data_IF_452883151256
#
_entry.id   IF_452883151256
#
_cell.length_a   1.000
_cell.length_b   1.000
_cell.length_c   1.000
_cell.angle_alpha   90.00
_cell.angle_beta   90.00
_cell.angle_gamma   90.00
#
_symmetry.space_group_name_H-M   'P 1'
#
loop_
_entity.id
_entity.type
_entity.pdbx_description
1 polymer ?
#
# COMPACT_ATOMS: atom_id res chain seq x y z
N UNK A 1 -21.36 -4.59 2.63
CA UNK A 1 -20.20 -4.51 4.18
C UNK A 1 -19.52 -5.29 4.14
N UNK A 2 -18.18 -5.25 4.92
CA UNK A 2 -17.45 -6.41 4.66
C UNK A 2 -17.70 -7.47 6.20
N UNK A 3 -17.66 -8.72 5.66
CA UNK A 3 -18.21 -9.66 7.20
C UNK A 3 -17.20 -10.37 7.45
N UNK A 4 -17.37 -11.31 8.20
CA UNK A 4 -16.04 -12.14 8.64
C UNK A 4 -15.47 -12.99 7.60
N UNK A 5 -17.13 -14.00 6.40
CA UNK A 5 -16.30 -14.69 5.29
C UNK A 5 -15.47 -13.71 4.02
N UNK A 6 -15.78 -12.50 4.05
CA UNK A 6 -15.36 -11.77 3.38
C UNK A 6 -13.57 -11.38 3.77
N UNK A 7 -13.74 -11.42 5.00
CA UNK A 7 -12.40 -11.14 5.60
C UNK A 7 -11.57 -12.55 5.46
N UNK A 8 -11.84 -13.19 5.52
CA UNK A 8 -11.52 -15.23 5.24
C UNK A 8 -10.76 -15.04 4.17
N UNK A 9 -11.47 -14.61 2.57
CA UNK A 9 -11.42 -14.45 1.15
C UNK A 9 -10.45 -13.69 1.12
N UNK A 10 -10.24 -12.39 1.37
CA UNK A 10 -8.93 -11.42 1.19
C UNK A 10 -7.84 -12.12 2.20
N UNK A 11 -8.54 -12.25 3.74
CA UNK A 11 -6.67 -12.66 4.03
C UNK A 11 -5.90 -13.53 3.43
N UNK A 12 -6.81 -14.74 3.29
CA UNK A 12 -5.93 -15.48 2.03
C UNK A 12 -5.22 -15.17 1.00
N UNK A 13 -5.45 -14.19 0.84
CA UNK A 13 -4.34 -13.69 -0.46
C UNK A 13 -3.18 -13.26 0.18
N UNK A 14 -3.16 -12.87 1.05
CA UNK A 14 -1.85 -12.99 1.67
C UNK A 14 -0.68 -13.54 2.07
N UNK A 15 -0.89 -14.90 1.18
CA UNK A 15 0.49 -16.37 1.09
C UNK A 15 0.82 -16.02 -0.02
N UNK A 16 0.62 -15.33 -1.15
CA UNK A 16 1.18 -15.45 -2.42
C UNK A 16 1.27 -13.47 -2.75
N UNK A 17 1.11 -12.66 -2.05
CA UNK A 17 1.39 -11.36 -2.89
C UNK A 17 2.53 -11.02 -2.70
N UNK A 18 3.38 -10.35 -4.03
CA UNK A 18 4.29 -9.97 -3.96
C UNK A 18 4.60 -9.08 -3.11
N UNK A 19 6.66 -9.54 -2.06
CA UNK A 19 6.90 -8.41 -1.56
C UNK A 19 8.13 -7.89 -1.80
N UNK A 20 8.97 -7.25 -1.25
CA UNK A 20 10.18 -6.34 -1.44
C UNK A 20 11.03 -7.08 0.08
N UNK A 21 10.24 -7.84 0.70
CA UNK A 21 11.08 -8.04 2.17
C UNK A 21 11.91 -9.42 1.86
N UNK A 22 11.55 -10.02 0.68
CA UNK A 22 11.92 -11.54 0.04
C UNK A 22 13.23 -11.00 -0.71
N UNK A 23 13.82 -9.70 -0.69
CA UNK A 23 15.17 -9.24 -1.68
C UNK A 23 16.14 -9.13 -0.30
N UNK A 24 16.82 -10.22 -0.32
CA UNK A 24 18.24 -10.19 0.56
C UNK A 24 18.70 -8.48 0.78
N UNK A 25 19.49 -8.04 -0.29
CA UNK A 25 19.81 -6.73 -0.77
C UNK A 25 18.86 -5.45 -1.25
N UNK A 26 18.35 -5.43 -0.56
CA UNK A 26 17.28 -3.68 -1.10
C UNK A 26 18.61 -2.65 -1.21
N UNK A 27 18.49 -1.86 -2.22
CA UNK A 27 19.09 -0.28 -2.01
C UNK A 27 18.63 0.55 -0.85
N UNK A 28 18.52 0.24 0.67
CA UNK A 28 17.96 0.98 1.46
C UNK A 28 18.72 1.90 1.92
N UNK A 29 18.39 3.20 2.18
CA UNK A 29 19.16 5.01 2.13
C UNK A 29 18.19 5.42 3.35
N UNK A 30 19.26 6.35 4.11
CA UNK A 30 18.36 7.03 4.84
C UNK A 30 18.15 8.22 4.38
N UNK A 31 16.88 8.78 5.04
CA UNK A 31 16.32 9.96 4.75
C UNK A 31 16.85 11.23 4.13
N UNK A 32 18.15 11.42 5.38
CA UNK A 32 19.28 12.50 5.07
C UNK A 32 19.57 12.61 3.63
N UNK A 33 20.06 11.17 2.80
CA UNK A 33 20.22 11.11 1.59
C UNK A 33 19.36 11.30 0.87
N UNK A 34 18.14 11.03 1.27
CA UNK A 34 16.74 11.30 0.38
C UNK A 34 16.47 12.64 -0.22
N UNK A 35 16.51 13.57 1.15
CA UNK A 35 16.59 15.03 1.25
C UNK A 35 17.45 15.76 0.53
N UNK A 36 18.61 15.52 0.43
CA UNK A 36 19.80 16.31 0.12
C UNK A 36 19.72 16.02 -1.56
N UNK A 37 19.11 13.99 -1.76
CA UNK A 37 18.63 14.48 -3.53
C UNK A 37 17.85 15.16 -4.22
N UNK A 38 16.80 15.23 -3.25
CA UNK A 38 15.29 15.49 -4.25
C UNK A 38 15.47 17.47 -3.92
N UNK A 39 16.64 18.07 -3.82
CA UNK A 39 17.34 19.47 -3.65
C UNK A 39 18.54 18.96 -4.70
N UNK A 40 18.73 18.29 -5.63
CA UNK A 40 19.74 18.38 -6.74
C UNK A 40 19.12 17.88 -8.06
N UNK A 41 19.41 18.33 -9.00
CA UNK A 41 19.50 18.08 -10.53
C UNK A 41 19.22 16.71 -10.62
N UNK A 42 18.83 15.77 -11.53
CA UNK A 42 18.67 14.00 -11.62
C UNK A 42 20.35 13.68 -11.83
N UNK A 43 20.96 14.50 -13.09
CA UNK A 43 22.14 14.06 -13.47
C UNK A 43 23.31 14.12 -11.72
N UNK A 44 23.02 14.92 -11.48
CA UNK A 44 23.63 15.07 -9.85
C UNK A 44 23.08 14.03 -8.79
N UNK A 45 22.28 13.82 -8.42
CA UNK A 45 21.58 12.38 -7.88
C UNK A 45 21.89 11.32 -8.31
N UNK A 46 21.71 10.87 -9.74
CA UNK A 46 22.69 9.84 -10.10
C UNK A 46 24.44 9.63 -9.69
N UNK A 47 25.24 10.47 -10.09
CA UNK A 47 26.14 10.76 -9.82
C UNK A 47 26.58 10.52 -8.19
N UNK A 48 25.52 11.06 -7.43
CA UNK A 48 25.78 10.95 -6.06
C UNK A 48 25.53 9.85 -5.27
N UNK A 49 24.43 9.15 -6.18
CA UNK A 49 24.27 7.42 -5.63
C UNK A 49 25.19 6.23 -6.26
N UNK A 50 25.98 6.51 -7.43
CA UNK A 50 26.82 5.84 -7.94
C UNK A 50 27.59 6.29 -6.83
N UNK A 51 28.45 7.26 -6.28
CA UNK A 51 29.22 7.66 -5.39
C UNK A 51 29.31 6.97 -3.96
N UNK A 52 27.70 6.10 -3.54
CA UNK A 52 27.54 5.77 -2.39
C UNK A 52 27.72 4.31 -2.87
N UNK A 53 27.68 3.62 -3.61
CA UNK A 53 27.98 2.01 -4.07
C UNK A 53 26.54 1.71 -4.37
N UNK A 54 25.54 2.66 -4.58
CA UNK A 54 24.27 2.09 -4.23
C UNK A 54 23.34 1.81 -5.85
N UNK A 55 22.76 0.43 -6.24
CA UNK A 55 22.68 0.16 -7.38
C UNK A 55 21.02 0.04 -7.41
N UNK A 56 19.99 0.67 -7.80
CA UNK A 56 18.62 1.14 -7.72
C UNK A 56 18.26 0.26 -7.76
N UNK A 57 17.01 -0.16 -7.30
CA UNK A 57 16.14 -1.57 -7.60
C UNK A 57 15.36 -1.29 -8.73
N UNK A 58 15.48 -2.33 -10.05
CA UNK A 58 14.33 -1.74 -10.88
C UNK A 58 12.93 -1.97 -10.55
N UNK A 59 12.25 -0.93 -11.48
CA UNK A 59 10.80 -1.15 -11.01
C UNK A 59 9.72 -2.25 -11.60
N UNK A 60 10.39 -2.96 -12.22
CA UNK A 60 9.75 -4.46 -12.52
C UNK A 60 9.69 -5.36 -11.07
N UNK A 61 10.31 -5.02 -10.34
CA UNK A 61 10.08 -5.67 -8.79
C UNK A 61 9.71 -5.32 -8.03
N UNK A 62 8.49 -3.87 -8.38
CA UNK A 62 7.19 -3.20 -7.77
C UNK A 62 6.07 -3.76 -8.01
N UNK A 63 5.75 -5.19 -7.66
CA UNK A 63 4.71 -5.55 -8.47
C UNK A 63 3.46 -5.06 -7.28
N UNK A 64 2.13 -5.09 -7.58
CA UNK A 64 1.18 -5.47 -7.36
C UNK A 64 -0.12 -6.50 -7.70
N UNK A 65 -0.64 -7.28 -7.03
CA UNK A 65 -1.65 -8.26 -7.01
C UNK A 65 -2.91 -6.87 -6.35
N UNK A 66 -3.96 -7.06 -7.30
CA UNK A 66 -5.25 -6.38 -7.35
C UNK A 66 -6.35 -7.70 -7.71
N UNK A 67 -7.24 -7.10 -7.01
CA UNK A 67 -8.34 -8.10 -6.76
C UNK A 67 -9.71 -7.36 -6.51
N UNK A 68 -10.56 -7.39 -6.40
CA UNK A 68 -12.55 -7.14 -6.59
C UNK A 68 -13.30 -8.20 -6.11
N UNK A 69 -13.36 -8.30 -4.65
CA UNK A 69 -14.59 -8.12 -3.67
C UNK A 69 -16.37 -7.87 -4.72
N UNK A 70 -16.82 -8.37 -5.05
CA UNK A 70 -18.13 -8.43 -5.44
C UNK A 70 -18.78 -9.47 -5.04
N UNK A 71 -19.87 -8.69 -4.08
CA UNK A 71 -21.12 -9.61 -3.66
C UNK A 71 -19.71 -10.38 -3.00
N UNK A 72 -19.91 -11.59 -2.76
CA UNK A 72 -19.21 -12.50 -2.10
C UNK A 72 -18.29 -13.54 -2.75
N UNK A 73 -17.98 -12.88 -4.12
CA UNK A 73 -16.95 -13.22 -5.11
C UNK A 73 -15.18 -12.39 -4.99
N UNK A 74 -14.41 -13.19 -4.70
CA UNK A 74 -13.24 -12.41 -5.08
C UNK A 74 -12.40 -12.80 -6.15
N UNK A 75 -12.30 -11.60 -7.41
CA UNK A 75 -12.17 -12.07 -8.53
C UNK A 75 -10.77 -11.60 -8.62
N UNK A 76 -9.53 -12.40 -8.71
CA UNK A 76 -8.02 -11.86 -9.36
C UNK A 76 -8.24 -11.15 -10.69
N UNK A 77 -7.84 -9.93 -10.50
CA UNK A 77 -7.51 -9.08 -11.48
C UNK A 77 -6.34 -9.23 -12.23
N UNK A 78 -5.18 -9.31 -11.60
CA UNK A 78 -3.80 -9.50 -12.00
C UNK A 78 -2.67 -9.15 -11.32
N UNK A 79 -1.54 -9.44 -11.87
CA UNK A 79 -0.26 -8.69 -11.54
C UNK A 79 0.17 -7.54 -12.27
N UNK A 80 0.18 -5.96 -11.45
CA UNK A 80 0.66 -4.69 -11.93
C UNK A 80 2.19 -4.41 -11.88
N UNK A 81 2.60 -3.69 -12.50
CA UNK A 81 3.68 -3.18 -12.14
C UNK A 81 4.02 -1.64 -12.26
N UNK A 82 5.04 -1.01 -11.24
CA UNK A 82 4.86 0.01 -11.08
C UNK A 82 4.11 1.12 -10.23
N UNK A 83 3.46 0.44 -9.10
CA UNK A 83 1.99 0.69 -8.53
C UNK A 83 0.78 1.52 -9.35
N UNK A 84 0.83 1.14 -10.24
CA UNK A 84 -0.43 1.29 -11.13
C UNK A 84 -1.27 -0.13 -11.48
N UNK A 85 -2.53 0.30 -11.02
CA UNK A 85 -3.77 -0.34 -11.54
C UNK A 85 -4.28 0.18 -12.77
N UNK A 86 -4.19 -0.03 -13.59
CA UNK A 86 -5.16 0.03 -14.92
C UNK A 86 -6.58 0.34 -14.41
N UNK A 87 -7.01 1.60 -14.64
CA UNK A 87 -8.56 1.61 -14.53
C UNK A 87 -9.90 0.70 -15.23
N UNK A 88 -9.12 1.03 -16.42
CA UNK A 88 -10.06 0.13 -17.33
C UNK A 88 -10.06 -1.25 -17.03
N UNK A 89 -8.90 -1.80 -16.64
CA UNK A 89 -9.05 -3.21 -16.05
C UNK A 89 -10.39 -3.48 -15.11
N UNK A 90 -11.02 -2.49 -14.38
CA UNK A 90 -11.92 -2.22 -13.43
C UNK A 90 -13.15 -2.11 -13.43
N UNK A 91 -13.53 -1.46 -14.83
CA UNK A 91 -14.49 -0.80 -14.42
C UNK A 91 -15.93 -1.45 -15.27
N UNK A 92 -14.89 -2.85 -15.82
CA UNK A 92 -16.47 -4.44 -15.98
C UNK A 92 -16.94 -4.54 -15.11
N UNK A 93 -16.25 -4.43 -13.70
CA UNK A 93 -17.16 -4.76 -12.92
C UNK A 93 -18.37 -4.47 -12.08
N UNK A 94 -17.83 -2.65 -11.99
CA UNK A 94 -19.12 -1.89 -11.55
C UNK A 94 -20.22 -1.81 -11.96
N UNK A 95 -20.60 -2.27 -13.16
CA UNK A 95 -22.05 -2.37 -13.78
C UNK A 95 -22.80 -3.62 -13.28
N UNK A 96 -21.84 -4.71 -12.41
CA UNK A 96 -22.53 -5.71 -11.74
C UNK A 96 -22.46 -6.11 -10.77
N UNK A 97 -22.02 -4.93 -9.42
CA UNK A 97 -21.88 -4.58 -8.41
C UNK A 97 -22.33 -3.80 -7.83
N UNK A 98 -23.43 -4.12 -6.65
CA UNK A 98 -24.46 -3.26 -5.88
C UNK A 98 -22.97 -2.70 -4.79
N UNK A 99 -22.24 -3.15 -4.54
CA UNK A 99 -20.99 -2.55 -3.85
C UNK A 99 -19.74 -3.34 -3.71
N UNK A 100 -18.81 -2.72 -3.93
CA UNK A 100 -17.21 -2.98 -4.48
C UNK A 100 -16.18 -3.21 -3.32
N UNK A 101 -15.27 -3.67 -2.57
CA UNK A 101 -14.34 -3.23 -2.24
C UNK A 101 -13.05 -3.90 -3.17
N UNK A 102 -11.95 -2.71 -3.42
CA UNK A 102 -10.95 -3.20 -3.91
C UNK A 102 -9.65 -3.81 -3.15
N UNK A 103 -8.92 -5.16 -3.28
CA UNK A 103 -8.21 -5.37 -2.44
C UNK A 103 -6.80 -5.58 -3.15
N UNK A 104 -5.68 -4.82 -2.97
CA UNK A 104 -4.46 -4.49 -3.65
C UNK A 104 -3.09 -4.63 -2.53
N UNK A 105 -2.21 -5.73 -3.42
CA UNK A 105 -0.99 -5.62 -2.37
C UNK A 105 0.09 -4.67 -2.47
N UNK A 106 0.56 -4.00 -1.32
CA UNK A 106 1.95 -3.10 -1.11
C UNK A 106 3.21 -3.68 -1.39
N UNK A 107 4.06 -4.04 -2.50
CA UNK A 107 5.22 -4.50 -1.82
C UNK A 107 6.05 -3.91 -1.09
N UNK A 108 5.86 -2.77 -1.03
CA UNK A 108 6.50 -2.42 0.20
C UNK A 108 5.28 -2.21 1.47
N UNK A 109 6.72 -2.79 2.43
CA UNK A 109 5.97 -3.21 4.06
C UNK A 109 4.74 -2.06 4.62
N UNK A 110 3.96 -1.57 3.84
CA UNK A 110 3.12 -0.01 4.11
C UNK A 110 1.44 -0.31 3.73
N UNK A 111 1.01 -0.99 4.74
CA UNK A 111 -0.48 -1.71 4.82
C UNK A 111 -1.84 -1.22 5.19
N UNK A 112 -1.67 0.28 4.59
CA UNK A 112 -2.17 1.67 4.28
C UNK A 112 -2.31 2.41 2.99
N UNK A 113 -3.58 2.42 2.68
CA UNK A 113 -3.76 3.14 1.91
C UNK A 113 -3.65 4.31 1.52
N UNK A 114 -2.48 4.64 0.21
CA UNK A 114 -1.96 5.92 0.36
C UNK A 114 -2.95 6.95 -0.39
N UNK A 115 -3.07 7.76 -0.60
CA UNK A 115 -3.75 9.10 -1.11
C UNK A 115 -4.12 8.72 -2.57
N UNK A 116 -3.18 7.95 -3.06
CA UNK A 116 -3.47 8.13 -4.69
C UNK A 116 -4.03 6.95 -4.65
N UNK A 117 -4.53 5.99 -3.60
CA UNK A 117 -5.72 4.52 -3.71
C UNK A 117 -6.93 5.11 -2.81
N UNK A 118 -6.77 6.12 -2.70
CA UNK A 118 -8.10 6.84 -1.71
C UNK A 118 -8.60 7.43 -2.61
N UNK A 119 -8.31 8.48 -3.87
CA UNK A 119 -8.46 9.00 -4.95
C UNK A 119 -8.54 8.45 -6.03
N UNK A 120 -8.31 7.40 -6.48
CA UNK A 120 -8.54 6.06 -7.43
C UNK A 120 -9.91 5.82 -6.84
N UNK A 121 -10.06 5.18 -5.45
CA UNK A 121 -11.19 4.63 -4.91
C UNK A 121 -12.62 5.48 -5.03
N UNK A 122 -12.45 7.17 -4.49
CA UNK A 122 -13.12 8.19 -5.39
C UNK A 122 -13.43 8.38 -6.67
N UNK A 123 -12.69 7.94 -7.98
CA UNK A 123 -12.53 8.40 -8.95
C UNK A 123 -13.36 7.04 -10.04
N UNK A 124 -13.35 5.77 -9.50
CA UNK A 124 -13.77 4.83 -9.71
C UNK A 124 -14.70 4.18 -9.13
N UNK A 125 -15.14 4.80 -8.19
CA UNK A 125 -16.09 4.44 -6.78
C UNK A 125 -16.61 3.19 -6.61
N UNK A 126 -15.50 2.82 -5.57
CA UNK A 126 -15.22 1.74 -4.86
C UNK A 126 -16.17 2.41 -3.94
N UNK A 127 -16.24 1.38 -2.65
CA UNK A 127 -17.37 1.58 -1.61
C UNK A 127 -16.09 1.25 -0.34
N UNK A 128 -14.83 0.62 -0.52
CA UNK A 128 -14.41 -0.26 0.31
C UNK A 128 -12.44 -0.37 -0.13
N UNK A 129 -11.57 0.64 0.48
CA UNK A 129 -10.31 0.47 -0.22
C UNK A 129 -9.40 -0.76 0.69
N UNK A 130 -9.01 -1.94 0.27
CA UNK A 130 -8.34 -2.57 0.76
C UNK A 130 -6.82 -2.85 0.63
N UNK A 131 -5.73 -2.52 1.76
CA UNK A 131 -4.50 -2.79 1.12
C UNK A 131 -3.92 -3.62 1.89
N UNK A 132 -3.32 -5.23 1.45
CA UNK A 132 -2.61 -6.05 2.16
C UNK A 132 -0.98 -5.61 1.67
N UNK A 133 -0.28 -6.31 2.86
CA UNK A 133 1.01 -6.00 3.01
C UNK A 133 1.91 -7.11 3.45
N UNK A 134 2.49 -7.40 3.36
CA UNK A 134 4.07 -8.27 3.76
C UNK A 134 4.44 -7.50 4.46
N UNK A 135 4.66 -7.29 6.42
CA UNK A 135 5.21 -6.55 6.54
C UNK A 135 6.63 -7.58 7.57
N UNK A 136 6.20 -8.77 7.45
CA UNK A 136 7.82 -9.80 7.76
C UNK A 136 7.74 -11.11 6.79
N UNK A 137 8.75 -11.89 7.40
CA UNK A 137 8.33 -13.13 6.43
C UNK A 137 7.22 -14.36 7.47
N UNK A 138 6.93 -13.53 8.13
CA UNK A 138 5.97 -14.43 9.27
C UNK A 138 4.43 -13.64 9.68
N UNK A 139 4.38 -12.20 9.05
CA UNK A 139 3.10 -11.61 9.40
C UNK A 139 3.00 -11.03 8.04
N UNK A 140 1.80 -10.53 7.38
CA UNK A 140 1.10 -9.84 7.03
C UNK A 140 -0.07 -9.35 7.06
N UNK A 141 -0.31 -7.39 6.55
CA UNK A 141 -1.23 -7.07 7.80
C UNK A 141 -1.78 -6.12 6.70
N UNK A 142 -3.18 -6.20 6.98
CA UNK A 142 -4.25 -5.50 5.29
C UNK A 142 -5.36 -4.74 6.49
N UNK A 143 -5.62 -3.45 5.63
CA UNK A 143 -6.10 -2.78 5.97
C UNK A 143 -6.82 -2.16 5.02
N UNK A 144 -8.62 -2.02 5.71
CA UNK A 144 -9.87 -1.68 4.93
C UNK A 144 -10.91 -0.57 5.58
N UNK A 145 -10.38 0.54 4.51
CA UNK A 145 -11.51 1.92 4.76
C UNK A 145 -12.56 2.12 3.90
N UNK A 146 -13.64 2.03 4.75
CA UNK A 146 -14.93 2.53 4.44
C UNK A 146 -15.34 3.92 4.75
N UNK A 147 -15.70 4.69 3.66
CA UNK A 147 -15.92 6.05 4.07
C UNK A 147 -17.32 6.14 5.12
N UNK A 148 -16.90 6.91 6.05
CA UNK A 148 -18.66 6.84 6.68
C UNK A 148 -19.93 7.91 6.02
N UNK A 149 -19.29 8.77 5.32
CA UNK A 149 -20.00 9.59 4.81
C UNK A 149 -19.73 9.62 3.09
N UNK A 150 -18.68 10.04 2.43
CA UNK A 150 -17.98 10.21 1.06
C UNK A 150 -16.66 10.36 1.12
N UNK A 151 -15.81 9.89 -0.11
CA UNK A 151 -14.32 9.77 -0.29
C UNK A 151 -13.99 10.91 -0.31
N UNK A 152 -14.53 11.84 -0.49
CA UNK A 152 -14.29 13.67 -0.63
C UNK A 152 -13.71 13.83 0.90
N UNK A 153 -14.75 13.89 1.68
CA UNK A 153 -14.27 14.35 3.40
C UNK A 153 -13.09 13.25 4.08
N UNK A 154 -12.53 12.09 2.96
CA UNK A 154 -11.52 11.58 3.43
C UNK A 154 -10.22 12.17 2.78
N UNK A 155 -10.26 12.42 1.57
CA UNK A 155 -9.23 12.83 0.64
C UNK A 155 -9.14 14.17 1.16
N UNK A 156 -9.63 15.60 1.35
CA UNK A 156 -9.53 16.15 2.13
C UNK A 156 -8.42 16.22 3.41
N UNK A 157 -8.99 15.14 4.40
CA UNK A 157 -7.84 14.79 5.14
C UNK A 157 -6.58 14.45 5.20
N UNK A 158 -6.19 13.74 4.10
CA UNK A 158 -5.53 12.92 3.49
C UNK A 158 -4.19 13.73 3.18
N UNK A 159 -3.98 14.94 2.83
CA UNK A 159 -3.19 16.01 2.29
C UNK A 159 -2.06 15.89 3.40
N UNK A 160 -2.73 15.73 4.94
CA UNK A 160 -1.56 16.11 5.99
C UNK A 160 -1.06 15.04 6.35
N UNK A 161 -1.07 13.62 5.90
CA UNK A 161 -0.74 12.10 6.21
C UNK A 161 0.68 12.08 5.80
N UNK A 162 0.88 12.43 4.51
CA UNK A 162 2.18 11.87 3.28
C UNK A 162 3.35 12.30 4.15
N UNK A 163 3.13 13.76 4.68
CA UNK A 163 4.48 14.53 5.32
C UNK A 163 4.69 13.20 6.36
N UNK A 164 4.51 13.32 7.08
CA UNK A 164 4.77 12.08 8.37
C UNK A 164 4.85 10.88 8.18
N UNK A 165 4.74 10.12 7.36
CA UNK A 165 5.30 8.93 6.37
C UNK A 165 6.68 9.22 6.13
N UNK A 166 6.92 10.34 5.60
CA UNK A 166 7.92 10.49 4.57
C UNK A 166 8.95 10.46 5.59
N UNK A 167 8.63 11.28 7.01
CA UNK A 167 9.53 11.74 8.02
C UNK A 167 9.80 10.55 9.09
N UNK A 168 9.48 9.22 8.99
CA UNK A 168 10.00 8.37 9.55
C UNK A 168 10.29 7.17 9.26
N UNK A 169 10.22 7.19 7.88
CA UNK A 169 10.74 5.80 7.20
C UNK A 169 11.93 5.81 6.95
N UNK A 170 13.13 4.94 6.39
CA UNK A 170 13.75 4.59 5.65
C UNK A 170 13.21 4.71 4.23
N UNK A 171 14.10 4.38 3.24
CA UNK A 171 13.50 4.75 1.58
C UNK A 171 14.46 3.27 0.74
N UNK A 172 13.82 3.14 0.00
CA UNK A 172 14.58 2.03 -1.39
C UNK A 172 14.78 2.95 -2.42
N UNK A 173 16.01 3.33 -3.17
CA UNK A 173 16.42 3.68 -4.32
C UNK A 173 15.49 2.78 -5.54
N UNK A 174 14.63 3.10 -6.26
CA UNK A 174 14.18 2.92 -7.27
C UNK A 174 14.43 3.45 -8.67
N UNK A 175 14.61 2.70 -9.21
CA UNK A 175 15.04 2.99 -10.76
C UNK A 175 14.35 2.61 -11.84
N UNK A 176 13.92 3.13 -13.28
CA UNK A 176 14.05 2.96 -14.61
C UNK A 176 15.26 3.67 -15.40
N UNK A 177 15.50 3.39 -16.67
CA UNK A 177 16.16 3.64 -17.39
C UNK A 177 16.33 5.28 -17.76
N UNK A 178 15.60 6.09 -17.21
CA UNK A 178 15.41 7.89 -17.12
C UNK A 178 15.07 8.29 -15.76
N UNK A 179 14.71 7.91 -14.67
CA UNK A 179 14.45 8.39 -13.62
C UNK A 179 14.57 7.30 -12.74
N UNK A 180 15.06 8.29 -11.18
CA UNK A 180 15.43 7.87 -9.53
C UNK A 180 14.53 8.00 -8.99
N UNK A 181 13.44 7.25 -8.09
CA UNK A 181 11.96 7.47 -7.35
C UNK A 181 12.80 6.67 -5.70
N UNK A 182 12.82 7.38 -4.74
CA UNK A 182 12.59 6.79 -3.60
C UNK A 182 11.60 6.60 -2.95
N UNK A 183 11.19 5.26 -2.79
CA UNK A 183 10.18 4.92 -1.96
C UNK A 183 10.37 4.16 -0.59
N UNK A 184 9.54 4.94 0.47
CA UNK A 184 9.47 4.45 1.89
C UNK A 184 9.73 2.85 2.29
N UNK A 185 10.24 2.81 2.86
CA UNK A 185 10.67 1.29 3.78
C UNK A 185 10.96 0.96 4.79
N UNK A 186 9.78 1.41 5.93
CA UNK A 186 9.49 1.23 7.48
C UNK A 186 10.22 -0.29 7.77
N UNK A 187 10.76 -0.10 8.94
CA UNK A 187 10.47 -0.92 9.98
C UNK A 187 9.25 -1.26 10.73
N UNK A 188 9.22 -2.86 11.49
CA UNK A 188 8.09 -2.85 12.07
C UNK A 188 7.62 -2.44 12.94
N UNK A 189 8.39 -1.55 13.42
CA UNK A 189 8.31 -0.51 14.39
C UNK A 189 7.63 0.42 14.06
N UNK A 190 8.57 1.17 13.41
CA UNK A 190 8.18 2.33 12.88
C UNK A 190 6.91 2.42 11.56
N UNK A 191 6.56 0.95 11.03
CA UNK A 191 5.05 0.67 10.61
C UNK A 191 3.99 0.54 11.94
N UNK A 192 3.95 -0.10 12.37
CA UNK A 192 3.12 0.09 13.72
C UNK A 192 3.17 0.98 14.10
N UNK A 193 3.65 1.79 14.35
CA UNK A 193 3.44 3.50 14.89
C UNK A 193 2.81 4.08 13.28
N UNK A 194 2.58 4.24 12.11
CA UNK A 194 2.39 4.91 11.38
C UNK A 194 0.92 4.34 10.91
N UNK A 195 0.62 2.65 11.35
CA UNK A 195 -0.64 2.12 11.45
C UNK A 195 -1.66 2.77 12.43
N UNK A 196 -0.70 3.26 13.34
CA UNK A 196 -1.80 4.05 14.50
C UNK A 196 -1.91 5.25 14.31
N UNK A 197 -1.12 5.64 13.89
CA UNK A 197 -1.17 7.43 13.26
C UNK A 197 -2.17 7.33 12.13
N UNK A 198 -2.16 6.67 11.89
CA UNK A 198 -3.57 6.42 10.26
C UNK A 198 -4.68 6.25 10.56
N UNK A 199 -5.02 4.84 12.02
CA UNK A 199 -6.31 5.18 12.51
C UNK A 199 -6.76 5.87 13.19
N UNK A 200 -5.76 6.74 14.07
CA UNK A 200 -5.86 7.95 14.86
C UNK A 200 -6.63 9.28 14.16
N UNK A 201 -6.02 9.44 13.02
CA UNK A 201 -6.47 10.59 12.50
C UNK A 201 -7.17 10.34 11.72
N UNK A 202 -7.66 8.83 11.16
CA UNK A 202 -9.02 9.12 10.02
C UNK A 202 -10.43 8.36 11.02
N UNK A 203 -10.35 7.89 12.01
CA UNK A 203 -11.16 6.53 12.80
C UNK A 203 -12.94 7.92 12.68
N UNK A 204 -12.81 9.08 12.34
CA UNK A 204 -13.61 9.98 12.32
C UNK A 204 -14.97 10.14 10.88
N UNK A 205 -13.57 10.02 10.23
CA UNK A 205 -14.17 10.15 8.84
C UNK A 205 -14.15 8.73 7.79
N UNK A 206 -13.71 7.13 8.57
CA UNK A 206 -13.67 6.06 7.61
C UNK A 206 -14.16 5.31 8.74
N UNK A 207 -14.66 3.78 8.56
CA UNK A 207 -14.46 2.83 9.64
C UNK A 207 -13.17 2.19 8.70
N UNK A 208 -12.44 1.75 9.72
CA UNK A 208 -11.18 0.90 9.21
C UNK A 208 -11.24 -0.44 10.00
N UNK A 209 -10.87 -1.63 9.06
CA UNK A 209 -10.75 -2.88 9.60
C UNK A 209 -9.37 -3.09 9.11
N UNK A 210 -8.87 -3.41 10.21
CA UNK A 210 -7.56 -3.79 10.60
C UNK A 210 -7.17 -5.44 10.69
N UNK A 211 -6.69 -6.17 9.72
CA UNK A 211 -6.32 -7.35 9.84
C UNK A 211 -4.69 -7.86 9.70
N UNK A 212 -4.49 -8.46 11.18
CA UNK A 212 -2.80 -9.00 11.40
C UNK A 212 -3.01 -10.38 11.15
N UNK A 213 -2.26 -10.82 10.08
CA UNK A 213 -2.29 -12.62 9.46
C UNK A 213 -0.80 -13.09 9.44
N UNK A 214 -1.25 -13.60 10.61
CA UNK A 214 0.09 -15.23 11.01
C UNK A 214 0.37 -16.00 9.64
N UNK A 215 2.11 -15.89 9.28
CA UNK A 215 1.84 -16.42 7.75
C UNK A 215 2.14 -17.77 8.00
N UNK A 216 2.79 -17.92 9.07
CA UNK A 216 3.39 -19.63 9.56
C UNK A 216 1.55 -20.58 10.45
N UNK A 217 1.23 -19.73 11.25
CA UNK A 217 -0.30 -20.29 11.45
C UNK A 217 -0.98 -20.62 11.17
N UNK A 218 -1.77 -19.77 9.76
CA UNK A 218 -2.81 -19.69 8.99
C UNK A 218 -4.19 -18.82 9.96
N UNK A 219 -3.23 -18.37 10.60
CA UNK A 219 -4.58 -17.47 11.56
C UNK A 219 -4.65 -15.82 11.39
N UNK A 220 -5.55 -15.54 11.53
CA UNK A 220 -5.56 -14.39 11.27
C UNK A 220 -7.04 -13.10 12.68
N UNK A 221 -6.15 -12.32 13.03
CA UNK A 221 -6.65 -11.29 13.98
C UNK A 221 -7.47 -10.19 13.18
N UNK A 222 -8.69 -9.51 13.77
CA UNK A 222 -9.69 -8.46 13.22
C UNK A 222 -9.73 -7.31 14.01
N UNK A 223 -9.01 -6.19 14.46
CA UNK A 223 -9.46 -5.39 15.00
C UNK A 223 -10.19 -3.99 14.12
N UNK A 224 -11.52 -3.87 14.93
CA UNK A 224 -12.30 -2.66 14.43
C UNK A 224 -12.37 -1.43 15.18
N UNK A 225 -12.84 -0.15 13.71
CA UNK A 225 -12.87 0.87 14.52
C UNK A 225 -13.99 1.54 13.49
N UNK A 226 -15.03 1.74 14.76
CA UNK A 226 -16.45 2.15 14.47
C UNK A 226 -16.94 2.96 14.79
#
# INVERSE_FOLDING_TARGET
>A
MINEDHISLMASTAYSIPSLIDIESLPIIDKDHVIKMINMFMDEAILYINKLGIRPLPIEYVKEDAYILCNNTLDYLGEFRGGAIPQHTILKYISNCSKIAMLHSHPIPMPMPTLEDIIASYQIGYNVECVISRVSNYLATMMCIEPRKKWSDVIEHSYNTVEYFLKTSRYIVVGDSYYIEFLPFPDIAEQDHMVKTFIDMFIDYVKIFYIKINLIHKVYDVEMFI
#
